data_IF_279979250155
#
_entry.id   IF_279979250155
#
_cell.length_a   1.000
_cell.length_b   1.000
_cell.length_c   1.000
_cell.angle_alpha   90.00
_cell.angle_beta   90.00
_cell.angle_gamma   90.00
#
_symmetry.space_group_name_H-M   'P 1'
#
loop_
_entity.id
_entity.type
_entity.pdbx_description
1 polymer ?
#
# COMPACT_ATOMS: atom_id res chain seq x y z
N UNK A 1 9.67 -1.80 -17.63
CA UNK A 1 7.74 -0.80 -16.55
C UNK A 1 6.87 -1.10 -18.17
N UNK A 2 5.70 -2.02 -17.80
CA UNK A 2 4.99 -2.07 -18.69
C UNK A 2 4.31 -0.54 -19.24
N UNK A 3 3.77 0.23 -18.27
CA UNK A 3 3.74 1.31 -18.96
C UNK A 3 4.17 2.37 -19.66
N UNK A 4 5.33 2.32 -19.85
CA UNK A 4 6.45 2.89 -20.63
C UNK A 4 6.78 2.47 -22.06
N UNK A 5 6.43 0.99 -22.05
CA UNK A 5 6.04 0.27 -22.87
C UNK A 5 4.68 0.77 -24.10
N UNK A 6 3.64 0.54 -23.33
CA UNK A 6 2.18 0.61 -23.66
C UNK A 6 2.17 2.04 -24.16
N UNK A 7 2.82 3.24 -22.94
CA UNK A 7 2.37 4.82 -23.65
C UNK A 7 3.76 5.58 -24.07
N UNK A 8 4.23 5.25 -25.36
CA UNK A 8 5.35 5.68 -25.91
C UNK A 8 5.48 7.37 -25.39
N UNK A 9 4.56 7.95 -25.55
CA UNK A 9 4.90 9.32 -25.58
C UNK A 9 4.72 10.22 -24.41
N UNK A 10 4.96 8.91 -23.29
CA UNK A 10 5.48 9.50 -21.62
C UNK A 10 6.58 8.47 -21.50
N UNK A 11 7.11 8.01 -22.58
CA UNK A 11 8.18 6.86 -21.50
C UNK A 11 9.21 7.38 -21.02
N UNK A 12 9.76 8.77 -21.68
CA UNK A 12 10.84 9.70 -21.18
C UNK A 12 10.55 10.13 -19.88
N UNK A 13 9.60 10.56 -19.50
CA UNK A 13 8.90 11.03 -18.22
C UNK A 13 9.17 9.83 -17.04
N UNK A 14 8.69 8.56 -17.50
CA UNK A 14 8.34 7.62 -16.80
C UNK A 14 9.54 6.68 -16.57
N UNK A 15 10.59 7.04 -17.41
CA UNK A 15 11.88 6.21 -17.41
C UNK A 15 13.00 7.04 -15.93
N UNK A 16 12.39 8.25 -16.14
CA UNK A 16 13.06 9.34 -15.17
C UNK A 16 12.65 9.18 -13.62
N UNK A 17 11.41 8.46 -13.89
CA UNK A 17 11.26 8.40 -12.47
C UNK A 17 11.26 7.30 -11.78
N UNK A 18 11.37 6.23 -13.04
CA UNK A 18 12.02 4.60 -11.76
C UNK A 18 13.37 4.72 -11.14
N UNK A 19 14.50 5.90 -10.61
CA UNK A 19 15.58 5.74 -9.88
C UNK A 19 14.85 6.29 -8.60
N UNK A 20 13.83 6.75 -8.88
CA UNK A 20 13.48 7.83 -7.85
C UNK A 20 12.26 6.82 -6.57
N UNK A 21 11.81 5.61 -7.34
CA UNK A 21 10.85 5.05 -6.35
C UNK A 21 11.59 3.80 -5.74
N UNK A 22 11.12 4.36 -4.48
CA UNK A 22 12.13 3.08 -3.52
C UNK A 22 10.60 2.18 -3.06
N UNK A 23 11.11 0.81 -2.65
CA UNK A 23 10.10 -0.04 -2.82
C UNK A 23 10.05 -0.07 -1.21
N UNK A 24 9.64 0.12 -0.01
CA UNK A 24 9.52 0.15 1.39
C UNK A 24 8.83 -1.19 1.77
N UNK A 25 9.08 -2.20 1.00
CA UNK A 25 8.26 -3.60 1.59
C UNK A 25 10.21 -4.55 1.52
N UNK A 26 11.27 -4.01 0.70
CA UNK A 26 12.23 -4.81 0.36
C UNK A 26 12.94 -4.88 1.74
N UNK A 27 12.61 -3.97 3.24
CA UNK A 27 13.48 -4.53 4.23
C UNK A 27 12.96 -5.62 4.89
N UNK A 28 12.01 -5.85 4.49
CA UNK A 28 10.93 -7.23 5.41
C UNK A 28 11.02 -8.22 4.75
N UNK A 29 11.29 -8.38 3.31
CA UNK A 29 10.88 -9.01 2.34
C UNK A 29 12.38 -9.87 2.09
N UNK A 30 13.72 -9.28 2.29
CA UNK A 30 14.99 -9.44 2.65
C UNK A 30 15.49 -10.01 4.08
N UNK A 31 14.38 -9.53 4.89
CA UNK A 31 14.50 -10.08 6.34
C UNK A 31 15.34 -9.32 7.19
N UNK A 32 15.84 -8.39 6.65
CA UNK A 32 16.57 -7.10 7.50
C UNK A 32 15.79 -6.54 8.74
N UNK A 33 14.82 -6.67 8.86
CA UNK A 33 13.82 -5.80 9.76
C UNK A 33 12.57 -6.90 9.68
N UNK A 34 12.54 -7.62 10.84
CA UNK A 34 11.27 -8.34 11.24
C UNK A 34 11.00 -8.24 12.89
N UNK A 35 9.92 -8.15 13.07
CA UNK A 35 9.06 -8.41 14.43
C UNK A 35 8.26 -9.82 14.22
N UNK A 36 8.28 -10.13 16.17
CA UNK A 36 7.25 -11.49 16.44
C UNK A 36 6.35 -11.12 15.99
N UNK A 37 5.50 -9.98 15.76
CA UNK A 37 4.07 -9.81 15.88
C UNK A 37 4.03 -10.38 14.14
N UNK A 38 4.77 -9.71 13.40
CA UNK A 38 4.61 -10.24 11.72
C UNK A 38 4.14 -11.85 11.46
N UNK A 39 4.89 -12.29 12.18
CA UNK A 39 4.72 -13.78 12.31
C UNK A 39 5.13 -14.73 10.85
N UNK A 40 6.19 -13.81 10.31
CA UNK A 40 6.96 -14.16 8.71
C UNK A 40 6.46 -14.04 7.73
N UNK A 41 5.20 -12.93 7.42
CA UNK A 41 4.75 -12.13 6.71
C UNK A 41 4.77 -10.69 6.37
N UNK A 42 5.10 -10.53 5.53
CA UNK A 42 5.49 -9.14 5.12
C UNK A 42 4.81 -8.58 4.17
N UNK A 43 3.16 -8.78 4.25
CA UNK A 43 2.53 -7.63 3.58
C UNK A 43 1.80 -6.45 4.59
N UNK A 44 1.26 -5.11 3.84
CA UNK A 44 1.73 -4.50 4.73
C UNK A 44 0.79 -3.94 5.58
N UNK A 45 -0.49 -4.95 5.55
CA UNK A 45 -1.97 -5.43 6.29
C UNK A 45 -1.06 -6.18 7.70
N UNK A 46 -0.18 -6.91 7.52
CA UNK A 46 0.69 -7.36 8.72
C UNK A 46 1.16 -6.49 9.50
N UNK A 47 2.28 -5.84 8.44
CA UNK A 47 3.31 -5.42 8.79
C UNK A 47 2.89 -3.63 9.84
N UNK A 48 1.58 -3.21 9.01
CA UNK A 48 1.74 -1.90 9.55
C UNK A 48 1.08 -2.69 11.15
N UNK A 49 0.33 -2.97 11.67
CA UNK A 49 -0.49 -3.31 13.07
C UNK A 49 0.75 -4.22 13.81
N UNK A 50 1.32 -4.58 13.04
CA UNK A 50 2.85 -5.02 13.69
C UNK A 50 3.93 -3.98 14.27
N UNK A 51 3.89 -2.98 13.35
CA UNK A 51 4.98 -1.72 14.27
C UNK A 51 4.42 -0.78 14.64
N UNK A 52 2.96 -0.02 14.22
CA UNK A 52 1.78 0.60 15.02
C UNK A 52 0.45 0.32 15.37
N UNK A 53 0.42 -0.70 16.58
CA UNK A 53 -0.68 -1.31 16.90
C UNK A 53 -1.97 -0.53 16.78
N UNK A 54 -1.79 0.77 16.43
CA UNK A 54 -3.45 1.38 16.92
C UNK A 54 -3.61 1.86 15.40
N UNK A 55 -3.10 1.48 14.73
CA UNK A 55 -3.47 1.60 13.07
C UNK A 55 -3.50 -0.15 12.31
N UNK A 56 -5.09 -0.08 11.71
CA UNK A 56 -4.97 -1.44 11.12
C UNK A 56 -6.46 -1.27 10.33
N UNK A 57 -6.47 -2.26 9.52
CA UNK A 57 -7.76 -2.17 8.57
C UNK A 57 -8.93 -3.01 8.72
N UNK A 58 -8.91 -3.20 10.40
CA UNK A 58 -10.35 -4.11 10.81
C UNK A 58 -11.33 -3.15 11.09
N UNK A 59 -11.30 -2.02 10.83
CA UNK A 59 -12.52 -0.77 10.95
C UNK A 59 -12.95 -0.65 9.65
N UNK A 60 -12.05 -0.88 8.55
CA UNK A 60 -12.75 -0.49 7.14
C UNK A 60 -13.80 -1.49 6.54
N UNK A 61 -14.80 -0.81 5.98
CA UNK A 61 -15.58 -1.72 5.12
C UNK A 61 -14.70 -2.17 3.97
N UNK A 62 -13.89 -1.92 3.25
CA UNK A 62 -13.13 -2.68 2.33
C UNK A 62 -11.66 -3.03 2.85
N UNK A 63 -11.08 -4.04 2.97
CA UNK A 63 -10.25 -4.75 3.87
C UNK A 63 -8.81 -5.11 3.19
N UNK A 64 -9.54 -5.88 2.24
CA UNK A 64 -9.02 -6.72 0.93
C UNK A 64 -8.22 -6.18 -0.45
N UNK A 65 -7.33 -6.08 -0.56
CA UNK A 65 -6.58 -4.99 -1.98
C UNK A 65 -7.08 -6.20 -3.17
N UNK A 66 -7.43 -7.02 -3.39
CA UNK A 66 -7.93 -7.77 -4.04
C UNK A 66 -9.66 -7.31 -4.79
N UNK A 67 -10.23 -7.15 -3.30
CA UNK A 67 -11.62 -6.82 -3.31
C UNK A 67 -11.76 -5.09 -3.56
N UNK A 68 -10.91 -4.64 -3.21
CA UNK A 68 -10.56 -3.46 -3.33
C UNK A 68 -10.50 -2.77 -4.98
N UNK A 69 -9.24 -3.61 -6.06
CA UNK A 69 -9.01 -3.72 -7.41
C UNK A 69 -10.28 -3.96 -8.01
N UNK A 70 -11.01 -5.12 -7.51
CA UNK A 70 -12.07 -6.04 -7.87
C UNK A 70 -13.30 -4.71 -7.65
N UNK A 71 -13.83 -3.81 -6.96
CA UNK A 71 -14.81 -3.45 -6.44
C UNK A 71 -14.19 -1.33 -7.10
N UNK A 72 -13.40 -1.39 -7.42
CA UNK A 72 -12.87 -0.51 -8.21
C UNK A 72 -13.17 -0.74 -9.78
N UNK A 73 -12.86 -1.83 -9.96
CA UNK A 73 -12.62 -2.19 -11.57
C UNK A 73 -14.35 -1.69 -12.27
N UNK A 74 -15.29 -2.81 -11.10
CA UNK A 74 -16.75 -2.76 -11.26
C UNK A 74 -17.53 -1.34 -11.06
N UNK A 75 -16.76 -0.47 -10.27
CA UNK A 75 -17.03 1.01 -10.52
C UNK A 75 -16.85 1.92 -11.41
N UNK A 76 -15.41 1.32 -12.25
CA UNK A 76 -15.02 2.02 -13.32
C UNK A 76 -16.02 1.80 -14.63
N UNK A 77 -15.92 0.38 -14.63
CA UNK A 77 -16.82 -0.28 -15.92
C UNK A 77 -18.48 -0.20 -15.59
N UNK A 78 -19.08 0.40 -14.73
CA UNK A 78 -20.40 0.78 -14.50
C UNK A 78 -21.44 -0.50 -13.94
N UNK A 79 -21.11 -1.39 -13.89
CA UNK A 79 -21.08 -3.10 -13.64
C UNK A 79 -21.49 -3.13 -11.86
N UNK A 80 -21.15 -1.96 -10.87
CA UNK A 80 -21.43 -2.16 -9.68
C UNK A 80 -22.90 -1.96 -9.64
N UNK A 81 -23.83 -2.63 -8.86
CA UNK A 81 -25.27 -2.92 -8.88
C UNK A 81 -25.45 -1.90 -7.17
N UNK A 82 -24.82 -1.74 -6.22
CA UNK A 82 -25.25 -1.27 -4.67
C UNK A 82 -25.00 0.05 -5.15
N UNK A 83 -24.57 0.79 -3.93
CA UNK A 83 -24.70 2.18 -3.36
C UNK A 83 -23.43 2.56 -4.10
N UNK A 84 -23.22 3.35 -5.13
CA UNK A 84 -21.99 3.68 -5.68
C UNK A 84 -21.34 4.82 -4.98
N UNK A 85 -22.14 5.62 -4.34
CA UNK A 85 -21.61 6.52 -3.36
C UNK A 85 -21.15 6.07 -2.07
N UNK A 86 -21.37 5.05 -1.18
CA UNK A 86 -21.13 4.35 -0.37
C UNK A 86 -19.57 3.81 -0.54
N UNK A 87 -19.72 3.08 -1.61
CA UNK A 87 -18.57 1.62 -1.84
C UNK A 87 -17.46 3.24 -2.62
N UNK A 88 -17.55 4.51 -3.00
CA UNK A 88 -16.42 5.11 -2.93
C UNK A 88 -15.95 6.19 -1.83
N UNK A 89 -16.83 6.19 -0.77
CA UNK A 89 -16.31 6.86 0.33
C UNK A 89 -15.31 5.29 0.85
N UNK A 90 -15.74 3.85 1.39
CA UNK A 90 -15.22 3.15 1.89
C UNK A 90 -13.16 2.59 0.92
N UNK A 91 -13.55 2.65 -0.88
CA UNK A 91 -12.62 2.73 -1.32
C UNK A 91 -11.38 3.99 -0.79
N UNK A 92 -11.78 5.01 -1.00
CA UNK A 92 -11.38 6.08 -0.59
C UNK A 92 -10.73 6.43 0.70
N UNK A 93 -11.79 5.79 2.11
CA UNK A 93 -10.88 5.35 3.26
C UNK A 93 -9.79 4.74 3.23
N UNK A 94 -9.66 3.42 2.38
CA UNK A 94 -9.18 2.29 2.16
C UNK A 94 -7.59 2.89 1.73
N UNK A 95 -7.89 3.60 0.28
CA UNK A 95 -6.26 4.21 -0.04
C UNK A 95 -5.65 5.47 0.88
N UNK A 96 -6.25 5.98 1.35
CA UNK A 96 -6.02 6.76 2.36
C UNK A 96 -4.90 5.98 3.66
N UNK A 97 -5.64 5.06 3.88
CA UNK A 97 -5.08 4.24 4.73
C UNK A 97 -3.72 3.58 4.40
N UNK A 98 -3.84 3.05 3.15
CA UNK A 98 -2.57 2.73 2.14
C UNK A 98 -1.42 3.73 2.50
N UNK A 99 -1.94 4.50 1.94
CA UNK A 99 -0.71 5.85 2.22
C UNK A 99 -0.26 6.16 3.34
N UNK A 100 -0.99 6.68 4.45
CA UNK A 100 -0.91 6.69 5.84
C UNK A 100 -0.28 5.46 6.12
N UNK A 101 -0.38 4.01 6.21
CA UNK A 101 0.58 3.37 6.48
C UNK A 101 2.02 3.31 6.23
N UNK A 102 2.01 3.49 4.63
CA UNK A 102 3.85 4.05 4.39
C UNK A 102 4.43 4.90 4.52
N UNK A 103 3.99 5.76 5.21
CA UNK A 103 3.97 7.03 5.83
C UNK A 103 5.19 6.68 7.68
N UNK A 104 3.48 6.22 8.29
CA UNK A 104 4.24 5.50 9.64
C UNK A 104 4.82 4.21 9.47
N UNK A 105 5.15 3.46 8.26
CA UNK A 105 6.19 2.16 8.47
C UNK A 105 7.56 2.98 8.14
N UNK A 106 7.39 3.56 7.32
CA UNK A 106 9.04 4.85 6.99
C UNK A 106 9.47 5.13 8.52
N UNK A 107 8.71 6.15 9.24
CA UNK A 107 8.85 7.25 9.76
C UNK A 107 9.40 5.56 10.99
N UNK A 108 8.94 4.65 11.56
CA UNK A 108 9.14 3.29 12.24
C UNK A 108 10.78 3.09 11.90
N UNK A 109 10.95 2.45 10.64
CA UNK A 109 12.28 2.36 9.70
C UNK A 109 13.30 3.23 10.55
N UNK A 110 13.03 4.50 9.82
CA UNK A 110 14.32 6.26 9.80
C UNK A 110 14.57 5.82 11.49
N UNK A 111 13.53 6.08 12.58
CA UNK A 111 14.05 6.14 13.82
C UNK A 111 14.49 4.50 14.64
N UNK A 112 14.44 3.40 13.94
CA UNK A 112 15.45 2.43 14.34
C UNK A 112 16.92 2.56 13.92
N UNK A 113 16.72 2.59 12.19
CA UNK A 113 17.57 3.06 11.73
C UNK A 113 19.02 4.23 12.55
N UNK A 114 18.03 4.88 12.96
CA UNK A 114 18.99 5.88 13.98
C UNK A 114 19.76 5.90 15.24
N UNK A 115 19.25 4.78 15.99
CA UNK A 115 19.48 4.00 17.25
C UNK A 115 20.83 3.14 16.76
N UNK A 116 21.19 2.53 15.28
CA UNK A 116 22.35 2.35 15.63
C UNK A 116 23.28 2.82 15.15
N UNK A 117 22.93 3.91 15.26
CA UNK A 117 24.61 5.05 14.82
C UNK A 117 24.94 5.68 15.99
#
# INVERSE_FOLDING_TARGET
MPLARDFLAYAPALELLLPRIKDLARPFLAGWYSVPAMRGRTSIKVVLPALVPDLGYADLAVQEGGTASLLFTQLVAGNYTGDVGQLRKDLLAYCNLDTLAMVEILGVLEREAVMEC
#
